data_IF_797987350455
#
_entry.id   IF_797987350455
#
_cell.length_a   1.000
_cell.length_b   1.000
_cell.length_c   1.000
_cell.angle_alpha   90.00
_cell.angle_beta   90.00
_cell.angle_gamma   90.00
#
_symmetry.space_group_name_H-M   'P 1'
#
loop_
_entity.id
_entity.type
_entity.pdbx_description
1 polymer ?
#
# COMPACT_ATOMS: atom_id res chain seq x y z
N UNK A 1 -10.51 -0.75 20.82
CA UNK A 1 -10.33 0.73 20.08
C UNK A 1 -10.17 0.58 18.33
N UNK A 2 -10.76 1.51 17.93
CA UNK A 2 -11.50 1.70 16.49
C UNK A 2 -10.51 1.72 15.54
N UNK A 3 -10.14 1.14 14.82
CA UNK A 3 -9.34 0.97 13.64
C UNK A 3 -9.84 2.28 12.53
N UNK A 4 -9.10 3.43 12.51
CA UNK A 4 -9.42 4.41 11.49
C UNK A 4 -8.19 4.15 9.89
N UNK A 5 -9.06 4.12 9.06
CA UNK A 5 -8.58 3.57 7.63
C UNK A 5 -8.29 4.71 7.51
N UNK A 6 -7.50 5.52 6.65
CA UNK A 6 -7.35 6.64 5.98
C UNK A 6 -6.95 6.25 4.55
N UNK A 7 -7.72 5.97 3.11
CA UNK A 7 -7.32 5.59 1.98
C UNK A 7 -7.56 7.00 0.76
N UNK A 8 -6.21 7.45 0.38
CA UNK A 8 -6.32 8.53 -0.37
C UNK A 8 -6.79 8.26 -1.88
N UNK A 9 -8.08 8.80 -2.25
CA UNK A 9 -8.71 8.59 -3.47
C UNK A 9 -7.96 9.50 -4.48
N UNK A 10 -7.63 8.84 -5.60
CA UNK A 10 -7.57 9.53 -7.17
C UNK A 10 -8.36 8.84 -7.86
N UNK A 11 -9.77 9.63 -8.40
CA UNK A 11 -11.02 9.43 -8.88
C UNK A 11 -10.81 9.89 -10.13
N UNK A 12 -10.59 9.10 -11.36
CA UNK A 12 -10.86 9.57 -12.42
C UNK A 12 -12.30 8.70 -13.14
N UNK A 13 -12.91 9.90 -13.52
CA UNK A 13 -14.41 9.98 -13.91
C UNK A 13 -14.83 9.32 -15.14
N UNK A 14 -15.37 7.74 -14.74
CA UNK A 14 -16.19 7.01 -16.05
C UNK A 14 -15.57 5.94 -16.73
N UNK A 15 -15.90 4.48 -15.76
CA UNK A 15 -15.52 3.46 -16.22
C UNK A 15 -16.22 2.43 -15.36
N UNK A 16 -16.22 1.32 -15.49
CA UNK A 16 -15.59 0.41 -14.55
C UNK A 16 -14.01 0.05 -13.91
N UNK A 17 -13.34 1.30 -13.58
CA UNK A 17 -11.97 1.74 -13.91
C UNK A 17 -11.44 0.71 -12.42
N UNK A 18 -11.17 -0.54 -12.37
CA UNK A 18 -10.27 -1.24 -11.65
C UNK A 18 -9.32 -0.25 -11.31
N UNK A 19 -8.97 0.10 -10.18
CA UNK A 19 -7.65 0.85 -9.66
C UNK A 19 -6.48 0.08 -9.93
N UNK A 20 -5.71 0.66 -10.42
CA UNK A 20 -4.25 0.23 -10.81
C UNK A 20 -2.72 0.28 -9.95
N UNK A 21 -3.68 1.25 -8.95
CA UNK A 21 -2.99 1.30 -7.74
C UNK A 21 -3.41 1.74 -6.20
N UNK A 22 -3.14 1.11 -4.94
CA UNK A 22 -3.86 1.44 -3.47
C UNK A 22 -2.74 1.89 -2.76
N UNK A 23 -3.46 2.14 -1.38
CA UNK A 23 -2.34 2.68 -0.33
C UNK A 23 -3.07 1.94 0.54
N UNK A 24 -2.58 1.20 1.46
CA UNK A 24 -3.19 1.31 2.57
C UNK A 24 -2.16 1.50 4.13
N UNK A 25 -2.69 2.10 4.75
CA UNK A 25 -2.05 2.27 5.96
C UNK A 25 -2.72 1.23 7.60
N UNK A 26 -1.77 0.83 8.18
CA UNK A 26 -1.98 0.08 9.11
C UNK A 26 -1.07 0.04 10.43
N UNK A 27 -1.52 0.42 11.37
CA UNK A 27 -1.25 0.46 12.66
C UNK A 27 -0.69 -0.89 13.44
N UNK A 28 0.31 -1.33 13.58
CA UNK A 28 0.98 -2.55 14.39
C UNK A 28 1.25 -2.36 15.85
N UNK A 29 0.94 -2.35 17.00
CA UNK A 29 1.33 -1.31 18.24
C UNK A 29 1.60 -0.47 18.00
N UNK A 30 2.44 0.16 18.33
CA UNK A 30 3.82 1.60 18.21
C UNK A 30 3.75 2.02 16.78
N UNK A 31 3.56 1.01 15.71
CA UNK A 31 4.26 0.78 14.41
C UNK A 31 4.04 1.11 13.18
N UNK A 32 3.31 2.31 12.57
CA UNK A 32 3.05 2.67 11.31
C UNK A 32 3.43 1.99 10.07
N UNK A 33 2.65 1.24 9.34
CA UNK A 33 2.87 0.56 8.52
C UNK A 33 2.08 0.76 7.17
N UNK A 34 2.87 1.06 5.85
CA UNK A 34 2.13 1.71 4.44
C UNK A 34 2.45 0.42 3.89
N UNK A 35 1.13 0.05 2.89
CA UNK A 35 1.35 -0.65 1.83
C UNK A 35 0.47 -0.72 1.13
N UNK A 36 1.68 -0.26 -0.18
CA UNK A 36 1.76 0.48 -1.18
C UNK A 36 1.20 -0.85 -2.11
N UNK A 37 0.21 -1.21 -3.17
CA UNK A 37 -0.46 -1.83 -4.17
C UNK A 37 -0.13 -1.23 -5.32
N UNK A 38 0.91 -1.72 -6.60
CA UNK A 38 0.32 -1.28 -8.12
C UNK A 38 1.10 -2.62 -8.75
N UNK A 39 0.14 -2.30 -9.70
CA UNK A 39 -0.16 -3.02 -11.13
C UNK A 39 0.60 -2.56 -12.70
N UNK A 40 1.24 -3.03 -13.50
CA UNK A 40 1.45 -2.70 -14.50
C UNK A 40 -0.26 -2.86 -15.23
N UNK A 41 -0.14 -2.36 -16.59
CA UNK A 41 -1.44 -3.29 -17.55
C UNK A 41 -2.58 -2.21 -17.36
N UNK A 42 -3.69 -2.37 -18.33
CA UNK A 42 -5.04 -1.96 -18.32
C UNK A 42 -5.52 -2.06 -17.28
N UNK A 43 -6.52 -0.92 -17.16
CA UNK A 43 -7.43 -0.75 -16.26
C UNK A 43 -8.74 -2.07 -16.27
N UNK A 44 -9.02 -2.58 -17.25
CA UNK A 44 -10.13 -3.39 -16.91
C UNK A 44 -9.42 -4.92 -17.29
N UNK A 45 -7.98 -5.31 -16.73
CA UNK A 45 -7.23 -6.05 -16.91
C UNK A 45 -7.02 -7.14 -15.58
N UNK A 46 -7.40 -8.31 -14.46
CA UNK A 46 -6.66 -9.09 -13.45
C UNK A 46 -5.53 -9.63 -13.82
N UNK A 47 -4.57 -8.73 -13.07
CA UNK A 47 -3.26 -8.85 -12.83
C UNK A 47 -2.79 -9.26 -11.35
N UNK A 48 -1.63 -10.22 -11.21
CA UNK A 48 -0.83 -10.18 -10.07
C UNK A 48 -0.60 -8.72 -9.46
N UNK A 49 -0.49 -7.87 -8.61
CA UNK A 49 0.01 -6.81 -8.12
C UNK A 49 1.10 -7.12 -7.10
N UNK A 50 2.06 -5.82 -7.28
CA UNK A 50 3.07 -5.89 -6.23
C UNK A 50 2.59 -5.06 -5.15
N UNK A 51 2.89 -5.45 -4.04
CA UNK A 51 2.82 -4.87 -2.49
C UNK A 51 4.64 -4.27 -2.40
N UNK A 52 4.51 -3.04 -1.59
CA UNK A 52 5.49 -3.00 -1.48
C UNK A 52 5.23 -2.07 -0.05
N UNK A 53 5.93 -2.56 1.04
CA UNK A 53 5.22 -2.40 2.36
C UNK A 53 6.42 -1.38 3.31
N UNK A 54 6.34 -0.07 3.95
CA UNK A 54 7.13 1.05 4.03
C UNK A 54 6.57 0.79 6.21
N UNK A 55 7.75 1.03 6.60
CA UNK A 55 7.29 0.95 7.58
C UNK A 55 8.18 2.56 7.95
N UNK A 56 7.30 3.03 8.75
CA UNK A 56 7.76 4.73 9.58
C UNK A 56 9.06 4.84 10.32
N UNK A 57 9.38 5.10 10.23
CA UNK A 57 11.07 5.35 11.00
C UNK A 57 11.64 6.96 11.33
N UNK A 58 11.57 6.85 12.80
CA UNK A 58 12.30 7.81 12.81
C UNK A 58 13.96 8.33 12.76
N UNK A 59 14.47 9.40 12.33
CA UNK A 59 15.49 8.98 12.11
C UNK A 59 16.51 9.61 13.61
N UNK A 60 17.75 8.89 13.78
CA UNK A 60 18.31 8.91 14.80
C UNK A 60 19.68 9.59 14.38
N UNK A 61 19.85 10.90 15.22
CA UNK A 61 21.45 11.67 14.95
C UNK A 61 21.05 12.07 13.49
N UNK A 62 19.93 12.71 13.04
CA UNK A 62 20.58 13.74 11.91
C UNK A 62 20.63 13.69 10.71
N UNK A 63 20.60 11.88 10.31
CA UNK A 63 21.26 11.66 8.94
C UNK A 63 20.92 12.14 7.64
N UNK A 64 21.55 13.11 7.03
CA UNK A 64 21.28 14.08 5.96
C UNK A 64 20.84 12.78 5.01
N UNK A 65 19.96 12.47 3.97
CA UNK A 65 18.94 13.09 3.64
C UNK A 65 18.23 13.24 3.88
N UNK A 66 17.80 12.57 5.22
CA UNK A 66 16.09 11.97 5.07
C UNK A 66 15.58 13.45 6.16
N UNK A 67 14.15 13.80 6.36
CA UNK A 67 13.69 13.96 7.17
C UNK A 67 13.13 13.28 8.44
N UNK A 68 12.94 13.86 9.51
CA UNK A 68 12.91 13.20 11.01
C UNK A 68 11.86 12.00 10.85
N UNK A 69 10.87 12.30 9.85
CA UNK A 69 10.05 11.01 10.36
C UNK A 69 10.09 10.47 8.62
N UNK A 70 10.44 9.43 8.22
CA UNK A 70 10.00 8.95 6.87
C UNK A 70 9.77 7.08 6.95
N UNK A 71 9.39 7.24 5.62
CA UNK A 71 8.82 5.76 5.51
C UNK A 71 9.83 5.07 4.49
N UNK A 72 10.19 3.85 5.07
CA UNK A 72 11.47 2.96 4.95
C UNK A 72 10.68 1.97 4.24
N UNK A 73 11.06 1.49 2.65
CA UNK A 73 10.74 0.25 2.33
C UNK A 73 11.43 -0.78 3.24
N UNK A 74 10.84 -1.64 3.74
CA UNK A 74 11.15 -3.27 4.49
C UNK A 74 10.65 -4.14 3.49
N UNK A 75 10.04 -4.27 2.83
CA UNK A 75 9.64 -5.61 2.08
C UNK A 75 8.68 -5.32 0.76
N UNK A 76 9.03 -5.98 -0.72
CA UNK A 76 8.50 -5.85 -1.77
C UNK A 76 8.06 -7.33 -2.17
N UNK A 77 7.05 -7.54 -2.06
CA UNK A 77 6.15 -8.78 -2.45
C UNK A 77 4.72 -8.74 -3.35
N UNK A 78 4.69 -10.10 -4.20
CA UNK A 78 3.57 -10.13 -5.07
C UNK A 78 2.39 -11.13 -4.32
N UNK A 79 1.46 -10.45 -5.53
CA UNK A 79 0.15 -11.48 -4.64
C UNK A 79 -0.24 -12.56 -4.79
N UNK A 80 -0.89 -13.33 -4.36
CA UNK A 80 -1.08 -14.48 -5.05
C UNK A 80 -2.04 -14.86 -5.72
N UNK A 81 -2.96 -13.88 -5.73
CA UNK A 81 -4.16 -14.05 -6.59
C UNK A 81 -4.25 -12.68 -7.84
N UNK A 82 -4.79 -12.78 -9.05
CA UNK A 82 -4.75 -11.92 -9.71
C UNK A 82 -6.07 -11.33 -9.18
N UNK A 83 -6.33 -9.50 -9.61
CA UNK A 83 -6.59 -8.94 -9.22
C UNK A 83 -7.00 -8.12 -10.22
N UNK A 84 -8.49 -7.61 -10.51
CA UNK A 84 -8.43 -5.95 -11.51
C UNK A 84 -8.11 -5.13 -10.62
N UNK A 85 -8.58 -4.88 -9.37
CA UNK A 85 -9.01 -3.92 -8.46
C UNK A 85 -7.42 -4.13 -6.94
N UNK A 86 -7.33 -2.37 -6.85
CA UNK A 86 -6.24 -2.37 -5.66
C UNK A 86 -6.30 -2.93 -4.67
N UNK A 87 -7.70 -2.16 -4.30
CA UNK A 87 -8.30 -2.63 -3.04
C UNK A 87 -8.70 -3.98 -2.86
N UNK A 88 -9.53 -4.57 -3.72
CA UNK A 88 -9.74 -5.93 -3.51
C UNK A 88 -8.47 -6.71 -3.51
N UNK A 89 -7.50 -6.74 -3.98
CA UNK A 89 -5.71 -7.07 -3.90
C UNK A 89 -5.57 -6.90 -2.13
N UNK A 90 -5.60 -5.49 -1.80
CA UNK A 90 -5.19 -4.73 0.13
C UNK A 90 -6.17 -5.65 0.83
N UNK A 91 -7.39 -5.99 0.63
CA UNK A 91 -8.50 -6.92 1.48
C UNK A 91 -8.10 -8.27 1.67
N UNK A 92 -7.93 -8.76 0.38
CA UNK A 92 -7.82 -10.09 0.92
C UNK A 92 -6.30 -10.78 0.91
N UNK A 93 -5.14 -10.11 0.65
CA UNK A 93 -3.92 -10.49 0.95
C UNK A 93 -3.12 -9.47 2.02
N UNK A 94 -3.48 -8.14 2.06
CA UNK A 94 -2.47 -7.60 2.59
C UNK A 94 -2.61 -8.02 4.30
N UNK A 95 -3.17 -8.31 4.78
CA UNK A 95 -3.02 -9.33 6.12
C UNK A 95 -2.45 -10.37 6.16
N UNK A 96 -2.07 -11.04 4.88
CA UNK A 96 -1.35 -12.00 5.10
C UNK A 96 0.78 -11.63 5.11
N UNK A 97 0.94 -10.61 4.79
CA UNK A 97 1.84 -10.07 4.94
C UNK A 97 2.40 -9.07 6.14
N UNK A 98 1.24 -8.40 6.52
CA UNK A 98 1.34 -7.34 7.53
C UNK A 98 1.01 -8.36 8.64
#
# INVERSE_FOLDING_TARGET
MKNIEFAPHLVLQTGADCRLSGIRIVQRGDNLQVVYAERPGMWAESKIYTFTIYELIKTVNGDVPYPDLYFKQVKKLNTKASYCDANNALDKESQLFL
#
